data_IF_078215889925
#
_entry.id   IF_078215889925
#
_cell.length_a   1.000
_cell.length_b   1.000
_cell.length_c   1.000
_cell.angle_alpha   90.00
_cell.angle_beta   90.00
_cell.angle_gamma   90.00
#
_symmetry.space_group_name_H-M   'P 1'
#
loop_
_entity.id
_entity.type
_entity.pdbx_description
1 polymer ?
#
# COMPACT_ATOMS: atom_id res chain seq x y z
N UNK A 1 -5.25 -72.42 -30.07
CA UNK A 1 -6.63 -72.71 -29.74
C UNK A 1 -6.48 -71.64 -28.49
N UNK A 2 -7.57 -70.61 -28.41
CA UNK A 2 -7.97 -69.78 -27.61
C UNK A 2 -7.55 -69.69 -25.90
N UNK A 3 -7.49 -68.83 -25.22
CA UNK A 3 -8.38 -68.28 -24.03
C UNK A 3 -8.03 -66.94 -24.05
N UNK A 4 -9.03 -66.71 -24.32
CA UNK A 4 -9.21 -64.64 -23.57
C UNK A 4 -8.82 -64.42 -22.34
N UNK A 5 -8.41 -63.49 -21.75
CA UNK A 5 -8.61 -63.40 -20.19
C UNK A 5 -8.77 -61.79 -20.59
N UNK A 6 -9.82 -61.29 -20.30
CA UNK A 6 -10.00 -59.25 -19.81
C UNK A 6 -10.32 -59.56 -18.70
N UNK A 7 -8.67 -58.36 -18.15
CA UNK A 7 -8.35 -58.06 -17.21
C UNK A 7 -8.54 -56.55 -17.15
N UNK A 8 -9.86 -55.70 -16.55
CA UNK A 8 -9.56 -54.12 -16.42
C UNK A 8 -8.98 -53.79 -15.39
N UNK A 9 -8.21 -53.17 -15.03
CA UNK A 9 -7.55 -52.67 -13.35
C UNK A 9 -7.14 -51.39 -13.87
N UNK A 10 -7.36 -49.74 -13.93
CA UNK A 10 -6.43 -49.09 -13.34
C UNK A 10 -5.66 -48.27 -14.40
N UNK A 11 -6.15 -46.82 -14.87
CA UNK A 11 -5.01 -45.87 -15.53
C UNK A 11 -4.74 -45.08 -14.28
N UNK A 12 -2.92 -45.04 -14.35
CA UNK A 12 -2.63 -44.28 -13.41
C UNK A 12 -1.82 -43.34 -14.21
N UNK A 13 -1.80 -42.60 -14.82
CA UNK A 13 -1.18 -41.20 -15.16
C UNK A 13 -0.85 -40.69 -14.11
N UNK A 14 0.48 -40.80 -13.82
CA UNK A 14 1.22 -40.12 -12.58
C UNK A 14 1.34 -38.66 -13.48
N UNK A 15 0.49 -37.87 -13.43
CA UNK A 15 1.09 -36.57 -13.63
C UNK A 15 1.84 -35.56 -12.70
N UNK A 16 2.85 -35.97 -12.72
CA UNK A 16 4.14 -35.34 -12.45
C UNK A 16 3.94 -33.79 -12.66
N UNK A 17 3.58 -33.28 -12.07
CA UNK A 17 3.79 -31.95 -11.28
C UNK A 17 4.11 -31.08 -12.77
N UNK A 18 2.98 -30.26 -13.62
CA UNK A 18 2.87 -29.04 -13.92
C UNK A 18 2.49 -28.07 -12.48
N UNK A 19 2.87 -27.21 -11.92
CA UNK A 19 3.05 -25.88 -11.21
C UNK A 19 3.27 -25.23 -12.20
N UNK A 20 2.57 -25.22 -13.72
CA UNK A 20 2.65 -24.08 -13.87
C UNK A 20 1.96 -22.87 -13.21
N UNK A 21 2.71 -21.77 -12.67
CA UNK A 21 2.35 -20.31 -12.25
C UNK A 21 1.25 -20.15 -13.34
N UNK A 22 0.24 -20.60 -12.92
CA UNK A 22 -0.57 -19.51 -14.00
C UNK A 22 -0.86 -18.20 -13.73
N UNK A 23 0.02 -17.62 -14.44
CA UNK A 23 0.53 -16.12 -14.71
C UNK A 23 -1.35 -15.54 -15.22
N UNK A 24 -1.65 -15.14 -14.73
CA UNK A 24 -3.15 -14.34 -14.92
C UNK A 24 -2.36 -12.87 -16.00
N UNK A 25 -2.79 -13.27 -17.51
CA UNK A 25 -2.12 -11.85 -18.14
C UNK A 25 -3.14 -10.39 -17.77
N UNK A 26 -2.80 -9.92 -16.83
CA UNK A 26 -3.08 -8.48 -16.44
C UNK A 26 -2.08 -7.18 -17.52
N UNK A 27 -2.53 -6.22 -17.57
CA UNK A 27 -1.93 -5.40 -18.82
C UNK A 27 -0.58 -4.93 -18.11
N UNK A 28 0.54 -4.78 -18.60
CA UNK A 28 1.87 -4.10 -18.13
C UNK A 28 2.12 -3.73 -17.00
N UNK A 29 2.50 -4.33 -16.37
CA UNK A 29 4.11 -3.79 -15.80
C UNK A 29 5.20 -4.75 -14.81
N UNK A 30 6.51 -4.93 -15.45
CA UNK A 30 6.82 -6.10 -14.85
C UNK A 30 8.03 -5.82 -14.05
N UNK A 31 6.87 -4.95 -12.44
CA UNK A 31 7.82 -4.82 -11.82
C UNK A 31 7.30 -5.38 -10.56
N UNK A 32 6.23 -6.11 -10.83
CA UNK A 32 5.50 -6.55 -9.39
C UNK A 32 4.43 -6.04 -8.58
N UNK A 33 4.41 -4.98 -8.72
CA UNK A 33 3.80 -3.64 -8.28
C UNK A 33 2.18 -3.73 -8.61
N UNK A 34 1.23 -3.86 -7.90
CA UNK A 34 -0.24 -2.63 -8.10
C UNK A 34 -0.95 -1.81 -8.49
N UNK A 35 -0.59 -1.08 -9.63
CA UNK A 35 -0.79 0.10 -9.97
C UNK A 35 -2.30 0.51 -10.31
N UNK A 36 -2.63 1.67 -9.50
CA UNK A 36 -3.98 2.36 -9.62
C UNK A 36 -4.36 2.77 -10.50
N UNK A 37 -3.78 3.10 -11.43
CA UNK A 37 -4.30 3.43 -13.17
C UNK A 37 -5.54 3.01 -13.93
N UNK A 38 -5.17 1.84 -13.77
CA UNK A 38 -6.60 0.85 -14.40
C UNK A 38 -7.78 1.26 -13.32
N UNK A 39 -7.78 1.80 -12.12
CA UNK A 39 -9.08 1.66 -11.32
C UNK A 39 -8.99 2.91 -10.85
N UNK A 40 -8.47 3.99 -10.73
CA UNK A 40 -8.42 5.62 -10.47
C UNK A 40 -8.66 6.62 -11.62
N UNK A 41 -9.54 7.39 -12.17
CA UNK A 41 -9.25 8.56 -12.91
C UNK A 41 -8.96 9.94 -11.93
N UNK A 42 -7.57 10.22 -12.13
CA UNK A 42 -7.00 11.12 -11.27
C UNK A 42 -6.98 12.51 -12.05
N UNK A 43 -6.19 13.44 -11.41
CA UNK A 43 -6.38 14.67 -12.11
C UNK A 43 -7.28 15.49 -12.29
N UNK A 44 -8.68 15.01 -10.97
CA UNK A 44 -9.58 15.34 -11.85
C UNK A 44 -10.39 15.97 -10.24
N UNK A 45 -11.10 17.00 -10.14
CA UNK A 45 -11.35 17.70 -8.51
C UNK A 45 -12.36 16.13 -7.85
N UNK A 46 -12.14 15.45 -8.11
CA UNK A 46 -13.15 13.85 -7.69
C UNK A 46 -12.65 13.81 -6.22
N UNK A 47 -13.09 13.05 -5.29
CA UNK A 47 -12.34 12.71 -4.44
C UNK A 47 -12.52 11.65 -4.53
N UNK A 48 -10.90 10.72 -4.33
CA UNK A 48 -10.69 9.51 -4.34
C UNK A 48 -10.38 8.82 -3.38
N UNK A 49 -10.51 9.45 -2.02
CA UNK A 49 -10.40 8.67 -0.42
C UNK A 49 -10.47 7.34 -0.31
N UNK A 50 -12.16 7.29 -0.59
CA UNK A 50 -12.95 5.62 0.02
C UNK A 50 -12.64 4.98 -1.96
N UNK A 51 -11.77 5.27 -2.64
CA UNK A 51 -11.54 4.43 -3.73
C UNK A 51 -10.09 3.98 -3.96
N UNK A 52 -8.92 4.78 -3.11
CA UNK A 52 -7.85 4.56 -2.86
C UNK A 52 -7.69 3.76 -1.48
N UNK A 53 -8.34 4.28 -0.70
CA UNK A 53 -8.76 3.22 1.08
C UNK A 53 -9.09 1.50 0.24
N UNK A 54 -10.12 1.40 -0.77
CA UNK A 54 -10.53 0.42 -1.04
C UNK A 54 -9.55 -0.50 -1.73
N UNK A 55 -8.56 0.05 -2.75
CA UNK A 55 -7.51 -0.65 -3.32
C UNK A 55 -6.31 -0.95 -2.36
N UNK A 56 -6.16 0.26 -1.60
CA UNK A 56 -5.39 -0.78 -0.37
C UNK A 56 -6.11 -2.18 0.50
N UNK A 57 -7.02 -1.79 1.01
CA UNK A 57 -7.73 -2.95 1.47
C UNK A 57 -8.03 -4.26 0.70
N UNK A 58 -7.99 -4.25 -0.57
CA UNK A 58 -8.62 -5.35 -1.23
C UNK A 58 -7.07 -6.22 -1.92
N UNK A 59 -5.76 -5.27 -1.03
CA UNK A 59 -4.39 -5.78 -1.91
C UNK A 59 -3.95 -5.88 -0.63
N UNK A 60 -4.05 -6.88 0.24
CA UNK A 60 -3.07 -7.29 1.07
C UNK A 60 -1.72 -7.66 0.76
N UNK A 61 -0.52 -6.86 1.43
CA UNK A 61 1.11 -7.68 0.52
C UNK A 61 1.26 -7.30 -0.61
N UNK A 62 0.80 -5.85 -1.17
CA UNK A 62 1.46 -5.74 -1.84
C UNK A 62 2.22 -4.12 -2.15
N UNK A 63 2.95 -3.81 -2.33
CA UNK A 63 3.19 -2.79 -3.04
C UNK A 63 2.04 -1.87 -3.83
N UNK A 64 1.69 -0.78 -3.33
CA UNK A 64 0.67 0.31 -4.16
C UNK A 64 1.55 1.25 -4.92
N UNK A 65 1.40 0.67 -6.41
CA UNK A 65 2.04 2.21 -6.99
C UNK A 65 1.31 3.17 -7.72
N UNK A 66 1.69 4.45 -7.30
CA UNK A 66 0.58 5.67 -7.96
C UNK A 66 1.48 6.25 -9.41
N UNK A 67 0.91 6.30 -10.10
CA UNK A 67 1.82 7.01 -11.07
C UNK A 67 1.86 8.93 -11.65
N UNK A 68 2.03 9.23 -12.29
CA UNK A 68 2.55 10.56 -11.97
C UNK A 68 1.06 11.27 -12.70
N UNK A 69 0.26 12.02 -11.37
CA UNK A 69 -0.97 12.57 -11.40
C UNK A 69 -0.75 13.35 -10.15
N UNK A 70 -2.00 14.25 -10.27
CA UNK A 70 -2.43 14.29 -9.01
C UNK A 70 -3.90 13.78 -8.18
N UNK A 71 -3.99 13.04 -7.21
CA UNK A 71 -4.88 12.37 -6.52
C UNK A 71 -5.58 13.14 -5.21
N UNK A 72 -6.34 13.84 -5.31
CA UNK A 72 -7.53 14.35 -4.68
C UNK A 72 -7.98 13.92 -3.40
N UNK A 73 -7.67 14.07 -2.07
CA UNK A 73 -8.35 13.83 -1.51
C UNK A 73 -9.06 13.92 0.24
N UNK A 74 -10.11 13.82 0.54
CA UNK A 74 -10.97 14.47 1.64
C UNK A 74 -10.33 13.94 2.87
N UNK A 75 -10.62 12.54 3.18
CA UNK A 75 -9.49 12.00 4.22
C UNK A 75 -8.51 10.97 4.42
N UNK A 76 -8.08 10.92 5.60
CA UNK A 76 -6.62 10.46 5.60
C UNK A 76 -6.61 8.87 4.94
N UNK A 77 -5.51 8.20 4.33
CA UNK A 77 -5.85 7.20 3.57
C UNK A 77 -4.63 6.39 4.46
N UNK A 78 -5.14 5.40 5.69
CA UNK A 78 -4.81 4.33 6.26
C UNK A 78 -4.19 3.27 5.53
N UNK A 79 -2.97 2.63 5.95
CA UNK A 79 -2.18 1.31 5.70
C UNK A 79 -2.56 0.81 7.01
N UNK A 80 -2.54 -0.69 6.80
CA UNK A 80 -2.70 -1.59 7.81
C UNK A 80 -1.52 -1.94 8.84
N UNK A 81 -1.38 -2.07 10.21
CA UNK A 81 -0.35 -2.60 10.76
C UNK A 81 -0.29 -4.03 11.19
N UNK A 82 -1.60 -4.72 10.92
CA UNK A 82 -1.45 -6.22 10.95
C UNK A 82 -0.35 -6.89 9.72
N UNK A 83 0.52 -7.75 10.23
CA UNK A 83 1.70 -8.19 9.55
C UNK A 83 1.25 -8.68 7.85
N UNK A 84 -0.34 -10.03 8.19
CA UNK A 84 -0.32 -10.70 7.60
C UNK A 84 -1.10 -9.79 5.93
N UNK A 85 -1.74 -8.20 6.25
CA UNK A 85 -1.84 -7.14 5.45
C UNK A 85 -0.88 -6.30 5.14
N UNK A 86 -0.12 -6.09 5.44
CA UNK A 86 0.81 -4.89 5.43
C UNK A 86 0.95 -4.80 4.08
N UNK A 87 0.91 -3.34 3.54
CA UNK A 87 0.91 -2.51 2.27
C UNK A 87 2.08 -1.77 2.36
N UNK A 88 3.10 -1.68 1.23
CA UNK A 88 3.53 -0.15 0.74
C UNK A 88 2.90 0.54 -0.10
N UNK A 89 3.31 2.13 0.06
CA UNK A 89 2.53 2.95 -1.16
C UNK A 89 4.23 3.47 -1.50
N UNK A 90 4.29 3.37 -3.16
CA UNK A 90 5.16 3.78 -4.11
C UNK A 90 4.46 5.14 -4.96
N UNK A 91 4.91 6.10 -4.67
CA UNK A 91 4.76 7.13 -5.78
C UNK A 91 6.03 7.26 -7.01
N UNK A 92 5.40 7.49 -8.06
CA UNK A 92 6.38 8.08 -8.93
C UNK A 92 6.58 9.47 -8.61
N UNK A 93 7.69 9.98 -9.10
CA UNK A 93 8.41 11.22 -8.89
C UNK A 93 7.01 12.27 -9.26
N UNK A 94 6.10 12.54 -10.02
CA UNK A 94 5.41 13.77 -10.49
C UNK A 94 3.75 13.26 -9.68
N UNK A 95 3.52 12.01 -8.72
CA UNK A 95 2.95 11.47 -8.00
C UNK A 95 2.91 12.54 -7.27
N UNK A 96 1.24 13.16 -6.73
CA UNK A 96 0.94 14.16 -6.28
C UNK A 96 -0.18 13.89 -5.24
N UNK A 97 -0.13 13.18 -4.15
CA UNK A 97 -1.56 12.90 -3.02
C UNK A 97 -1.97 14.33 -1.99
N UNK A 98 -2.78 15.18 -2.24
CA UNK A 98 -3.06 16.71 -2.48
C UNK A 98 -4.63 16.08 -1.59
N UNK A 99 -4.29 16.45 -0.09
CA UNK A 99 -5.82 17.30 0.46
C UNK A 99 -6.54 18.24 -0.27
N UNK A 100 -8.07 18.03 0.14
CA UNK A 100 -8.89 18.80 -0.39
C UNK A 100 -9.30 19.76 0.34
N UNK A 101 -9.57 21.07 -0.28
CA UNK A 101 -10.04 22.43 0.42
C UNK A 101 -11.39 22.31 1.26
N UNK A 102 -12.14 20.89 1.22
CA UNK A 102 -13.19 20.33 2.50
C UNK A 102 -12.34 19.74 3.27
N UNK A 103 -10.85 19.66 3.71
CA UNK A 103 -10.14 18.79 4.42
C UNK A 103 -10.72 19.23 5.55
N UNK A 104 -11.38 18.34 6.74
CA UNK A 104 -11.69 18.64 8.48
C UNK A 104 -10.97 17.69 9.22
N UNK A 105 -10.65 17.12 8.79
CA UNK A 105 -9.33 16.06 9.55
C UNK A 105 -8.32 16.90 10.36
N UNK A 106 -8.46 16.33 12.03
CA UNK A 106 -7.08 16.50 12.70
C UNK A 106 -6.00 15.86 11.60
N UNK A 107 -5.84 14.83 11.39
CA UNK A 107 -5.02 13.84 10.69
C UNK A 107 -3.93 14.15 9.35
N UNK A 108 -3.00 13.13 9.45
CA UNK A 108 -2.38 13.08 8.67
C UNK A 108 -3.29 12.56 7.00
N UNK A 109 -2.65 13.47 5.84
CA UNK A 109 -2.74 12.47 4.67
C UNK A 109 -3.07 11.12 4.39
N UNK A 110 -1.39 10.88 4.62
CA UNK A 110 -1.25 9.45 4.87
C UNK A 110 -0.76 8.88 5.85
N UNK A 111 -1.62 7.91 6.71
CA UNK A 111 -1.69 7.18 7.59
C UNK A 111 -0.99 6.30 7.75
N UNK A 112 0.65 5.77 7.92
CA UNK A 112 1.06 4.48 7.34
C UNK A 112 0.51 3.76 8.54
N UNK A 113 0.15 2.57 9.09
CA UNK A 113 -0.18 1.70 10.05
C UNK A 113 -1.32 2.19 11.38
N UNK A 114 -2.36 3.37 10.17
CA UNK A 114 -3.18 3.81 10.62
C UNK A 114 -4.49 3.20 11.20
N UNK A 115 -4.45 2.11 10.82
CA UNK A 115 -5.60 1.25 11.09
C UNK A 115 -4.91 -0.49 11.14
N UNK A 116 -5.81 -1.23 11.86
CA UNK A 116 -5.60 -2.68 12.19
C UNK A 116 -4.26 -2.79 13.02
N UNK A 117 -4.43 -2.05 14.57
CA UNK A 117 -2.94 -1.85 14.90
C UNK A 117 -2.45 -3.20 15.75
N UNK A 118 -1.16 -3.52 15.62
CA UNK A 118 -0.28 -4.62 16.28
C UNK A 118 1.10 -4.23 16.66
N UNK A 119 1.51 -5.36 17.94
CA UNK A 119 2.44 -5.14 18.65
C UNK A 119 3.37 -5.83 18.65
N UNK A 120 3.43 -6.67 17.20
CA UNK A 120 4.45 -7.91 17.61
C UNK A 120 5.67 -7.92 16.07
N UNK A 121 6.45 -7.75 16.95
CA UNK A 121 7.58 -7.90 15.20
C UNK A 121 8.50 -9.08 14.82
N UNK A 122 7.96 -10.65 15.38
CA UNK A 122 8.93 -11.24 15.10
C UNK A 122 8.13 -12.16 13.51
N UNK A 123 6.48 -11.28 13.17
CA UNK A 123 6.09 -12.06 12.30
C UNK A 123 6.75 -11.40 11.29
N UNK A 124 6.93 -11.99 10.01
CA UNK A 124 7.52 -11.38 8.87
C UNK A 124 5.93 -11.11 8.18
N UNK A 125 6.70 -9.89 7.17
CA UNK A 125 5.79 -8.47 6.55
C UNK A 125 5.59 -7.24 7.39
N UNK A 126 6.41 -7.29 8.29
CA UNK A 126 6.53 -6.10 9.04
C UNK A 126 7.23 -4.51 8.78
N UNK A 127 7.30 -4.97 7.33
CA UNK A 127 8.33 -3.96 6.47
C UNK A 127 6.84 -2.87 5.40
N UNK A 128 6.23 -1.93 6.21
CA UNK A 128 5.77 -0.88 5.81
C UNK A 128 6.74 0.36 4.91
N UNK A 129 6.38 0.63 4.02
CA UNK A 129 7.09 1.73 3.58
C UNK A 129 5.76 2.86 2.48
N UNK A 130 6.86 4.10 2.51
CA UNK A 130 6.15 4.81 2.46
C UNK A 130 6.94 5.85 0.96
N UNK A 131 7.12 5.52 -0.11
CA UNK A 131 8.21 5.42 -1.29
C UNK A 131 8.03 6.94 -2.44
N UNK A 132 8.83 7.92 -2.32
CA UNK A 132 8.49 8.76 -3.75
C UNK A 132 7.29 10.29 -3.51
N UNK A 133 7.05 10.42 -4.62
CA UNK A 133 6.33 11.34 -4.79
C UNK A 133 5.84 12.60 -3.83
N UNK A 134 4.71 13.49 -3.73
CA UNK A 134 4.60 14.76 -2.69
C UNK A 134 3.35 14.42 -2.78
N UNK A 135 3.31 14.71 -1.33
CA UNK A 135 2.27 15.02 -0.45
C UNK A 135 2.29 16.57 0.06
N UNK A 136 0.96 17.01 -0.34
CA UNK A 136 0.34 18.14 0.20
C UNK A 136 -0.86 18.37 1.01
N UNK A 137 -0.29 19.22 2.14
CA UNK A 137 -1.32 19.28 2.77
C UNK A 137 -2.48 20.58 2.30
N UNK A 138 -2.35 20.93 1.43
CA UNK A 138 -3.14 21.55 0.95
C UNK A 138 -3.41 23.21 2.42
N UNK A 139 -2.59 23.21 3.10
CA UNK A 139 -2.63 24.39 4.52
C UNK A 139 -4.01 23.96 5.31
N UNK A 140 -4.07 22.85 4.74
CA UNK A 140 -5.27 22.11 6.00
C UNK A 140 -4.68 21.20 6.97
N UNK A 141 -4.18 19.77 6.32
CA UNK A 141 -3.86 18.66 6.87
C UNK A 141 -2.18 18.65 7.48
N UNK A 142 -1.96 17.82 7.85
CA UNK A 142 -0.98 17.11 8.86
C UNK A 142 -0.28 15.73 6.68
N UNK A 143 0.93 15.99 7.05
CA UNK A 143 1.64 15.67 5.80
C UNK A 143 1.43 14.18 5.94
N UNK A 144 2.32 13.38 6.63
CA UNK A 144 2.74 11.81 6.76
C UNK A 144 2.58 11.60 8.26
N UNK A 145 1.65 10.60 9.03
CA UNK A 145 2.05 10.19 10.09
C UNK A 145 2.40 8.62 10.29
N UNK A 146 3.19 7.85 11.28
CA UNK A 146 3.12 6.87 11.51
C UNK A 146 2.62 6.73 12.63
N UNK A 147 1.32 5.80 12.71
CA UNK A 147 0.76 5.49 13.76
C UNK A 147 0.24 4.07 14.92
N UNK A 148 1.26 3.66 14.10
CA UNK A 148 1.41 1.84 15.10
C UNK A 148 2.72 1.10 14.89
N UNK A 149 2.96 1.28 13.63
CA UNK A 149 3.77 0.27 12.84
C UNK A 149 5.10 0.17 13.11
N UNK A 150 5.67 -1.06 13.29
CA UNK A 150 7.28 -1.21 13.41
C UNK A 150 8.14 -1.11 12.07
N UNK A 151 9.62 -0.91 12.15
CA UNK A 151 10.14 -1.19 10.80
C UNK A 151 9.56 -0.33 9.89
N UNK A 152 9.03 0.83 10.18
CA UNK A 152 8.25 1.66 9.33
C UNK A 152 9.66 2.70 8.19
N UNK A 153 9.39 2.37 6.98
CA UNK A 153 10.27 3.26 6.22
C UNK A 153 9.75 4.32 5.68
N UNK A 154 10.16 5.73 5.66
CA UNK A 154 9.64 6.90 4.91
C UNK A 154 10.97 7.42 3.87
N UNK A 155 10.51 7.37 2.72
CA UNK A 155 11.64 7.35 1.75
C UNK A 155 11.58 8.42 0.61
N UNK A 156 12.80 9.53 0.17
CA UNK A 156 12.43 10.05 -1.04
C UNK A 156 11.43 10.57 -1.21
N UNK A 157 10.42 11.06 -0.17
CA UNK A 157 9.55 11.99 -0.45
C UNK A 157 9.61 13.87 -0.20
N UNK A 158 8.48 14.09 -0.90
CA UNK A 158 8.56 15.78 -0.47
C UNK A 158 7.20 16.09 0.45
N UNK A 159 7.17 16.48 1.58
CA UNK A 159 5.76 17.07 2.00
C UNK A 159 5.95 18.12 1.91
N UNK A 160 4.86 19.10 1.61
CA UNK A 160 4.31 20.37 2.00
C UNK A 160 3.12 21.16 1.64
N UNK A 161 2.85 22.51 2.31
CA UNK A 161 1.62 22.96 3.08
C UNK A 161 1.00 22.21 3.79
N UNK A 162 1.72 21.78 4.97
CA UNK A 162 1.31 20.62 5.82
C UNK A 162 1.32 21.19 7.10
N UNK A 163 0.52 21.29 7.96
CA UNK A 163 0.26 21.68 9.27
C UNK A 163 1.41 21.36 10.56
N UNK A 164 1.44 19.98 10.18
CA UNK A 164 2.85 19.26 10.37
C UNK A 164 3.10 18.41 9.42
N UNK A 165 4.56 18.22 9.02
CA UNK A 165 5.24 17.49 7.84
C UNK A 165 5.38 15.81 8.05
N UNK A 166 5.74 15.57 9.03
CA UNK A 166 5.91 14.39 9.10
C UNK A 166 5.49 14.29 10.87
N UNK A 167 4.81 12.72 11.53
CA UNK A 167 4.61 12.78 12.61
C UNK A 167 4.77 11.39 13.16
N UNK A 168 5.87 10.54 13.87
CA UNK A 168 5.45 9.48 14.28
C UNK A 168 5.36 9.50 15.50
N UNK A 169 4.17 9.01 15.67
CA UNK A 169 2.80 8.66 16.66
C UNK A 169 3.64 7.66 17.94
N UNK A 170 3.11 8.09 18.96
CA UNK A 170 3.02 6.63 20.05
C UNK A 170 2.18 5.19 19.20
N UNK A 171 2.89 4.36 18.95
CA UNK A 171 2.56 3.44 18.29
C UNK A 171 1.81 2.21 19.64
N UNK A 172 0.95 1.01 19.42
CA UNK A 172 0.60 0.49 19.92
C UNK A 172 1.07 -0.50 20.66
N UNK A 173 2.60 -0.89 20.53
CA UNK A 173 3.53 -1.26 21.49
C UNK A 173 4.22 -0.23 23.13
N UNK A 174 3.58 -0.25 23.82
CA UNK A 174 4.03 0.53 24.94
C UNK A 174 4.77 1.86 24.50
N UNK A 175 3.73 2.71 23.49
CA UNK A 175 4.54 4.10 23.27
C UNK A 175 5.33 4.37 21.82
N UNK A 176 6.18 2.69 21.69
CA UNK A 176 7.24 2.96 20.47
C UNK A 176 6.68 2.87 19.29
N UNK A 177 7.04 3.42 17.88
CA UNK A 177 6.91 3.32 16.90
C UNK A 177 8.06 3.22 16.26
N UNK A 178 8.62 2.29 15.40
CA UNK A 178 10.33 2.24 14.87
C UNK A 178 10.49 2.69 13.72
N UNK A 179 11.08 3.63 13.34
CA UNK A 179 11.18 4.06 11.91
C UNK A 179 12.25 4.69 11.26
N UNK A 180 12.51 4.18 10.05
CA UNK A 180 13.50 4.81 9.16
C UNK A 180 13.37 6.05 8.46
N UNK A 181 13.76 7.10 8.32
CA UNK A 181 13.29 8.55 7.53
C UNK A 181 14.15 9.19 6.99
N UNK A 182 14.39 8.77 5.30
CA UNK A 182 15.43 9.37 4.49
C UNK A 182 15.16 9.99 3.66
N UNK A 183 16.03 11.05 2.86
CA UNK A 183 15.47 11.48 1.66
C UNK A 183 14.49 12.08 1.76
N UNK A 184 13.86 12.53 3.02
CA UNK A 184 12.25 13.51 2.60
C UNK A 184 12.81 15.13 2.79
N UNK A 185 11.93 15.87 1.81
CA UNK A 185 11.81 17.61 2.13
C UNK A 185 10.50 17.84 2.86
N UNK A 186 10.59 18.79 3.80
CA UNK A 186 9.95 19.26 4.06
C UNK A 186 9.49 20.93 4.00
N UNK A 187 8.67 21.18 3.57
CA UNK A 187 8.30 22.62 3.20
C UNK A 187 6.54 23.22 3.64
N UNK A 188 6.92 24.33 4.36
CA UNK A 188 5.84 25.06 5.19
C UNK A 188 5.38 25.94 4.34
#
# INVERSE_FOLDING_TARGET
MEKAVVLILFVCIIGLGLLGCSGRIGNNDDTGYFSVADYLKPNTNEDLSDKIQKIIDENPNRTIFFPDCTYQVSKPICTPADPSKAVSLKLSSFAIIKASDDWESDEAVIRICGKDPYNEIRYVGSNYSFEGGYIDGNGKANGISIDSGRETVIKETSIKNAKIGLHIKHGANNSSSDADVYGVNIVG
#
